data_IF_489127753569
#
_entry.id   IF_489127753569
#
_cell.length_a   1.000
_cell.length_b   1.000
_cell.length_c   1.000
_cell.angle_alpha   90.00
_cell.angle_beta   90.00
_cell.angle_gamma   90.00
#
_symmetry.space_group_name_H-M   'P 1'
#
loop_
_entity.id
_entity.type
_entity.pdbx_description
1 polymer ?
#
# COMPACT_ATOMS: atom_id res chain seq x y z
N UNK A 1 -15.30 -15.08 2.99
CA UNK A 1 -14.30 -13.75 3.34
C UNK A 1 -14.19 -13.27 1.97
N UNK A 2 -15.06 -12.16 1.89
CA UNK A 2 -14.61 -11.22 0.04
C UNK A 2 -13.55 -10.77 0.76
N UNK A 3 -12.59 -10.80 -0.10
CA UNK A 3 -11.51 -9.92 -0.38
C UNK A 3 -11.71 -9.41 -1.92
N UNK A 4 -11.11 -7.82 -1.77
CA UNK A 4 -10.89 -7.54 -3.01
C UNK A 4 -9.66 -6.62 -3.10
N UNK A 5 -9.45 -6.22 -4.44
CA UNK A 5 -8.33 -5.97 -4.94
C UNK A 5 -8.36 -4.77 -5.15
N UNK A 6 -7.34 -4.04 -4.16
CA UNK A 6 -7.17 -2.58 -4.16
C UNK A 6 -5.88 -2.18 -4.90
N UNK A 7 -5.54 -0.94 -6.08
CA UNK A 7 -4.41 -0.94 -6.37
C UNK A 7 -4.39 0.57 -5.48
N UNK A 8 -3.13 0.71 -4.96
CA UNK A 8 -2.31 1.35 -3.99
C UNK A 8 -1.51 2.07 -4.53
N UNK A 9 -1.60 3.50 -4.99
CA UNK A 9 -0.61 4.35 -5.29
C UNK A 9 0.26 4.91 -4.73
N UNK A 10 1.18 5.42 -4.12
CA UNK A 10 1.79 6.21 -3.58
C UNK A 10 3.44 6.47 -3.73
N UNK A 11 4.41 6.70 -2.57
CA UNK A 11 5.62 6.88 -2.80
C UNK A 11 5.95 6.40 -0.98
N UNK A 12 7.51 5.82 -1.17
CA UNK A 12 7.73 5.71 0.41
C UNK A 12 9.58 6.30 -0.39
N UNK A 13 10.35 6.70 1.26
CA UNK A 13 11.60 7.50 0.76
C UNK A 13 12.67 6.27 1.08
N UNK A 14 13.67 6.39 -0.10
CA UNK A 14 14.95 5.26 0.21
C UNK A 14 15.96 6.22 0.54
N UNK A 15 16.96 5.64 0.92
CA UNK A 15 18.40 6.48 0.81
C UNK A 15 18.32 7.59 0.06
N UNK A 16 18.00 7.66 -1.01
CA UNK A 16 18.03 9.12 -2.31
C UNK A 16 16.87 9.48 -2.47
N UNK A 17 15.84 9.51 -1.82
CA UNK A 17 14.34 10.08 -2.14
C UNK A 17 13.35 9.29 -1.89
N UNK A 18 12.40 10.19 -2.06
CA UNK A 18 10.78 9.50 -2.55
C UNK A 18 10.53 8.70 -3.93
N UNK A 19 10.28 7.43 -3.57
CA UNK A 19 10.12 7.12 -5.02
C UNK A 19 8.48 6.75 -4.95
N UNK A 20 7.61 6.98 -6.43
CA UNK A 20 6.82 6.36 -6.42
C UNK A 20 6.44 4.69 -6.90
N UNK A 21 5.49 4.10 -6.02
CA UNK A 21 4.92 2.62 -6.02
C UNK A 21 3.69 2.26 -6.25
N UNK A 22 3.25 1.24 -6.58
CA UNK A 22 1.92 1.33 -7.33
C UNK A 22 1.69 -0.42 -7.05
N UNK A 23 1.08 -0.79 -6.24
CA UNK A 23 0.70 -2.23 -5.31
C UNK A 23 -0.49 -2.85 -5.58
N UNK A 24 -0.64 -3.87 -5.66
CA UNK A 24 -2.31 -4.42 -5.80
C UNK A 24 -2.50 -5.48 -4.61
N UNK A 25 -3.16 -5.04 -3.79
CA UNK A 25 -3.15 -5.49 -2.06
C UNK A 25 -4.79 -5.83 -2.16
N UNK A 26 -5.07 -7.25 -1.62
CA UNK A 26 -5.79 -7.77 -1.26
C UNK A 26 -6.77 -7.57 0.25
N UNK A 27 -7.94 -6.90 0.19
CA UNK A 27 -8.00 -6.99 1.59
C UNK A 27 -9.39 -6.50 1.42
N UNK A 28 -10.49 -6.92 2.45
CA UNK A 28 -11.85 -6.82 2.23
C UNK A 28 -12.25 -4.94 2.02
N UNK A 29 -11.26 -3.99 2.68
CA UNK A 29 -11.93 -2.75 2.76
C UNK A 29 -10.53 -1.68 2.18
N UNK A 30 -10.93 -0.41 2.02
CA UNK A 30 -9.78 0.15 1.55
C UNK A 30 -8.88 0.33 2.73
N UNK A 31 -9.26 0.54 3.82
CA UNK A 31 -8.27 0.94 5.49
C UNK A 31 -7.76 -0.34 5.88
N UNK A 32 -8.06 -1.67 5.34
CA UNK A 32 -7.15 -2.35 5.52
C UNK A 32 -6.13 -2.46 4.43
N UNK A 33 -6.53 -2.45 2.99
CA UNK A 33 -5.81 -2.05 2.34
C UNK A 33 -4.59 -1.48 2.43
N UNK A 34 -4.83 -0.36 2.90
CA UNK A 34 -3.80 1.12 4.00
C UNK A 34 -3.01 0.12 4.52
N UNK A 35 -3.21 -0.08 5.63
CA UNK A 35 -2.85 -1.12 6.88
C UNK A 35 -2.01 -2.24 6.09
N UNK A 36 -2.14 -2.92 5.15
CA UNK A 36 -1.45 -3.77 4.87
C UNK A 36 -0.04 -3.60 3.45
N UNK A 37 -0.64 -2.58 3.24
CA UNK A 37 0.47 -1.67 2.28
C UNK A 37 1.20 -1.83 3.44
N UNK A 38 1.35 -0.70 4.77
CA UNK A 38 2.18 -0.76 4.98
C UNK A 38 3.11 -1.57 5.76
N UNK A 39 2.41 -2.80 6.36
CA UNK A 39 3.06 -3.96 6.77
C UNK A 39 4.17 -4.37 5.35
N UNK A 40 3.49 -4.34 4.30
CA UNK A 40 4.21 -5.28 3.01
C UNK A 40 5.73 -4.40 3.19
N UNK A 41 5.89 -3.20 3.07
CA UNK A 41 6.46 -2.14 3.33
C UNK A 41 7.58 -2.50 4.58
N UNK A 42 6.62 -1.92 5.38
CA UNK A 42 7.57 -2.41 6.77
C UNK A 42 8.03 -3.27 7.18
N UNK A 43 7.59 -4.46 6.62
CA UNK A 43 8.16 -5.94 6.85
C UNK A 43 9.79 -6.36 6.02
N UNK A 44 9.15 -5.78 4.38
CA UNK A 44 10.13 -6.20 3.47
C UNK A 44 11.47 -5.48 3.16
N UNK A 45 11.12 -4.27 3.55
CA UNK A 45 12.21 -2.67 3.28
C UNK A 45 12.75 -2.25 4.14
N UNK A 46 11.69 -2.43 5.54
CA UNK A 46 12.36 -2.29 6.60
C UNK A 46 11.88 -0.73 7.11
N UNK A 47 10.66 0.16 6.59
CA UNK A 47 10.56 0.96 6.98
C UNK A 47 9.28 1.46 7.49
N UNK A 48 9.75 2.79 8.14
CA UNK A 48 8.96 3.12 8.94
C UNK A 48 7.40 3.77 8.17
N UNK A 49 6.01 4.12 9.13
CA UNK A 49 4.90 4.44 8.66
C UNK A 49 5.16 5.96 7.98
N UNK A 50 6.34 6.47 8.49
CA UNK A 50 6.41 7.66 8.00
C UNK A 50 7.55 7.86 6.78
N UNK A 51 7.70 6.67 6.57
CA UNK A 51 8.42 6.81 5.34
C UNK A 51 7.22 6.57 4.16
N UNK A 52 6.33 6.11 3.99
CA UNK A 52 5.31 5.86 3.09
C UNK A 52 4.35 6.53 3.12
N UNK A 53 4.24 7.11 1.98
CA UNK A 53 2.73 7.75 1.78
C UNK A 53 1.98 7.34 0.57
N UNK A 54 0.96 6.99 1.20
CA UNK A 54 -0.45 6.64 0.04
C UNK A 54 -0.53 7.96 -0.92
N UNK A 55 -1.27 7.85 -1.73
CA UNK A 55 -2.06 8.61 -2.54
C UNK A 55 -3.40 8.69 -2.73
N UNK A 56 -3.66 7.19 -3.36
CA UNK A 56 -4.76 6.93 -3.54
C UNK A 56 -5.17 5.09 -3.53
N UNK A 57 -5.77 5.04 -2.98
CA UNK A 57 -6.16 3.42 -3.04
C UNK A 57 -7.53 3.45 -3.78
N UNK A 58 -7.70 2.56 -5.17
CA UNK A 58 -8.36 2.37 -5.76
C UNK A 58 -9.14 0.90 -5.32
N UNK A 59 -10.36 0.62 -6.07
CA UNK A 59 -11.08 -0.98 -6.11
C UNK A 59 -10.77 -0.98 -7.97
N UNK A 60 -10.11 -2.19 -7.91
CA UNK A 60 -9.74 -2.66 -8.95
C UNK A 60 -10.58 -3.53 -9.46
N UNK A 61 -11.12 -4.60 -8.42
CA UNK A 61 -11.87 -6.10 -8.70
C UNK A 61 -12.54 -6.09 -7.36
N UNK A 62 -13.84 -6.12 -7.11
CA UNK A 62 -14.79 -6.51 -6.14
C UNK A 62 -15.87 -7.58 -6.18
N UNK A 63 -15.08 -8.31 -5.49
CA UNK A 63 -16.26 -10.04 -5.52
C UNK A 63 -17.28 -9.74 -4.00
#
# INVERSE_FOLDING_TARGET
MDKKSFEVTGSFKNGLGWQPFTKVIMAPNESQATENTYNVFGSKHCLKRNYIKIDSVKLINGE
#
